data_IF_361009212358
#
_entry.id   IF_361009212358
#
_cell.length_a   1.000
_cell.length_b   1.000
_cell.length_c   1.000
_cell.angle_alpha   90.00
_cell.angle_beta   90.00
_cell.angle_gamma   90.00
#
_symmetry.space_group_name_H-M   'P 1'
#
loop_
_entity.id
_entity.type
_entity.pdbx_description
1 polymer ?
#
# COMPACT_ATOMS: atom_id res chain seq x y z
N UNK A 1 -2.14 10.00 6.32
CA UNK A 1 -3.54 9.08 6.48
C UNK A 1 -3.37 7.80 6.41
N UNK A 2 -3.95 6.85 6.80
CA UNK A 2 -3.59 5.43 6.44
C UNK A 2 -4.27 5.06 5.22
N UNK A 3 -3.77 3.70 4.96
CA UNK A 3 -4.09 3.44 3.65
C UNK A 3 -5.85 2.92 3.51
N UNK A 4 -6.31 2.31 4.62
CA UNK A 4 -7.42 2.11 4.28
C UNK A 4 -8.61 3.19 4.58
N UNK A 5 -8.02 4.69 4.78
CA UNK A 5 -9.01 5.84 4.38
C UNK A 5 -9.35 6.33 3.41
N UNK A 6 -8.03 6.16 2.14
CA UNK A 6 -8.00 5.94 0.65
C UNK A 6 -9.47 5.54 0.29
N UNK A 7 -9.48 6.39 -0.22
CA UNK A 7 -11.34 6.30 -1.82
C UNK A 7 -10.74 5.61 -2.85
N UNK A 8 -10.83 4.42 -3.24
CA UNK A 8 -10.43 3.44 -4.58
C UNK A 8 -10.07 4.74 -5.24
N UNK A 9 -9.77 4.31 -6.54
CA UNK A 9 -9.07 5.28 -7.48
C UNK A 9 -8.45 6.39 -7.07
N UNK A 10 -7.95 6.76 -6.04
CA UNK A 10 -7.12 7.28 -6.05
C UNK A 10 -5.83 7.10 -5.98
N UNK A 11 -4.40 8.28 -6.24
CA UNK A 11 -3.17 7.85 -6.08
C UNK A 11 -2.75 9.03 -5.13
N UNK A 12 -1.43 8.15 -4.89
CA UNK A 12 -0.79 8.85 -3.47
C UNK A 12 1.11 8.51 -3.24
N UNK A 13 1.54 8.94 -2.80
CA UNK A 13 3.24 8.84 -2.60
C UNK A 13 2.98 8.14 -1.13
N UNK A 14 3.62 7.06 -1.24
CA UNK A 14 4.24 6.87 -0.01
C UNK A 14 4.84 7.34 0.98
N UNK A 15 3.97 8.09 2.02
CA UNK A 15 5.12 9.09 2.68
C UNK A 15 5.58 8.45 3.87
N UNK A 16 5.27 7.64 4.49
CA UNK A 16 6.11 6.36 5.50
C UNK A 16 5.11 4.73 5.75
N UNK A 17 6.22 3.96 5.90
CA UNK A 17 5.68 2.42 6.29
C UNK A 17 5.48 2.65 7.56
N UNK A 18 4.75 2.43 8.42
CA UNK A 18 4.37 1.74 9.40
C UNK A 18 4.77 -0.06 9.84
N UNK A 19 4.83 -0.38 10.77
CA UNK A 19 4.85 -1.68 11.15
C UNK A 19 6.06 -2.71 11.32
N UNK A 20 5.73 -3.72 11.85
CA UNK A 20 7.20 -4.73 12.74
C UNK A 20 8.15 -4.82 11.46
N UNK A 21 9.57 -5.19 11.80
CA UNK A 21 10.31 -5.63 10.92
C UNK A 21 10.02 -6.60 9.70
N UNK A 22 9.32 -7.69 10.25
CA UNK A 22 8.99 -8.74 9.08
C UNK A 22 7.85 -8.10 7.98
N UNK A 23 7.37 -7.55 8.09
CA UNK A 23 6.50 -6.72 7.43
C UNK A 23 7.29 -5.41 6.98
N UNK A 24 7.79 -4.64 6.82
CA UNK A 24 8.63 -4.11 6.28
C UNK A 24 10.07 -4.46 5.27
N UNK A 25 10.08 -5.78 5.76
CA UNK A 25 11.26 -6.43 4.75
C UNK A 25 10.25 -6.85 3.69
N UNK A 26 9.09 -7.25 4.06
CA UNK A 26 8.43 -8.09 3.08
C UNK A 26 8.13 -6.89 1.97
N UNK A 27 7.37 -5.73 2.10
CA UNK A 27 7.20 -4.85 1.56
C UNK A 27 7.84 -3.95 0.80
N UNK A 28 9.41 -4.02 1.58
CA UNK A 28 10.65 -3.97 0.75
C UNK A 28 10.91 -4.39 -0.42
N UNK A 29 11.07 -6.25 -0.10
CA UNK A 29 11.44 -7.26 -1.33
C UNK A 29 10.05 -6.91 -1.97
N UNK A 30 9.07 -6.62 -2.49
CA UNK A 30 8.26 -6.32 -3.31
C UNK A 30 8.01 -4.94 -4.26
N UNK A 31 8.76 -4.42 -3.76
CA UNK A 31 9.13 -3.22 -4.38
C UNK A 31 8.68 -1.57 -3.45
N UNK A 32 7.90 -1.53 -2.71
CA UNK A 32 7.13 -0.77 -2.07
C UNK A 32 8.35 0.27 -1.06
N UNK A 33 8.55 1.21 -1.46
CA UNK A 33 9.51 2.44 -0.88
C UNK A 33 8.64 3.39 -0.55
N UNK A 34 8.94 4.01 0.19
CA UNK A 34 8.77 5.34 0.78
C UNK A 34 9.09 6.29 -0.30
N UNK A 35 8.49 7.33 -0.66
CA UNK A 35 8.47 8.15 -2.07
C UNK A 35 8.19 7.53 -3.31
N UNK A 36 7.28 6.53 -3.34
CA UNK A 36 6.80 5.82 -4.61
C UNK A 36 5.63 6.27 -5.00
N UNK A 37 5.26 6.32 -6.04
CA UNK A 37 3.51 6.58 -6.49
C UNK A 37 2.75 5.35 -6.15
N UNK A 38 1.49 5.62 -5.85
CA UNK A 38 0.68 3.90 -5.27
C UNK A 38 -0.77 4.39 -5.50
N UNK A 39 -1.41 3.55 -6.47
CA UNK A 39 -2.90 4.12 -6.59
C UNK A 39 -4.10 3.03 -5.97
N UNK A 40 -4.88 3.50 -5.31
CA UNK A 40 -5.53 2.21 -4.37
C UNK A 40 -6.60 2.06 -5.37
N UNK A 41 -6.89 0.97 -5.58
CA UNK A 41 -7.54 -0.15 -6.65
C UNK A 41 -8.78 -0.47 -6.01
N UNK A 42 -8.68 -1.19 -4.46
CA UNK A 42 -10.23 -1.22 -3.98
C UNK A 42 -9.30 -1.23 -2.65
N UNK A 43 -10.59 -0.38 -1.57
CA UNK A 43 -10.64 -0.78 -0.51
C UNK A 43 -12.13 -1.22 0.09
N UNK A 44 -11.57 -2.52 0.88
CA UNK A 44 -12.91 -3.45 1.68
C UNK A 44 -12.82 -2.91 3.08
N UNK A 45 -13.72 -3.59 4.13
CA UNK A 45 -13.26 -3.30 5.39
C UNK A 45 -12.39 -3.87 6.10
N UNK A 46 -12.13 -4.94 5.03
CA UNK A 46 -10.93 -6.27 6.05
C UNK A 46 -9.58 -6.18 4.69
N UNK A 47 -10.30 -5.59 3.57
CA UNK A 47 -8.24 -5.61 3.11
C UNK A 47 -8.60 -4.34 1.90
N UNK A 48 -7.31 -4.47 1.64
CA UNK A 48 -6.97 -3.13 0.67
C UNK A 48 -6.00 -3.61 -0.53
N UNK A 49 -6.43 -2.92 -1.22
CA UNK A 49 -4.89 -3.48 -2.95
C UNK A 49 -5.14 -2.01 -3.53
N UNK A 50 -3.73 -2.06 -3.60
CA UNK A 50 -3.02 -0.92 -4.17
C UNK A 50 -2.01 -1.53 -5.07
N UNK A 51 -1.91 -0.80 -6.19
CA UNK A 51 -1.25 -1.05 -7.37
C UNK A 51 -0.15 0.20 -7.25
N UNK A 52 1.27 -0.67 -7.45
CA UNK A 52 2.52 -0.53 -7.40
C UNK A 52 3.42 -0.70 -8.70
N UNK A 53 4.27 0.53 -9.07
CA UNK A 53 4.79 -0.23 -10.72
C UNK A 53 4.31 -1.37 -11.10
N UNK A 54 3.01 -0.88 -11.41
CA UNK A 54 2.36 -1.95 -12.34
C UNK A 54 2.30 -3.42 -11.62
N UNK A 55 2.05 -3.83 -10.24
CA UNK A 55 1.94 -4.32 -9.26
C UNK A 55 0.50 -4.58 -8.48
N UNK A 56 -0.34 -5.41 -8.56
CA UNK A 56 -1.36 -5.21 -7.60
C UNK A 56 -0.67 -5.78 -6.30
N UNK A 57 -1.34 -5.11 -4.72
CA UNK A 57 -0.57 -5.68 -3.27
C UNK A 57 -1.86 -6.10 -2.55
N UNK A 58 -2.29 -6.78 -2.54
CA UNK A 58 -3.16 -7.00 -1.36
C UNK A 58 -2.71 -7.12 0.41
N UNK A 59 -3.23 -6.00 1.05
CA UNK A 59 -2.93 -6.39 2.89
C UNK A 59 -4.34 -6.40 3.22
N UNK A 60 -4.13 -7.64 3.93
CA UNK A 60 -5.15 -8.11 4.36
C UNK A 60 -4.85 -7.58 6.33
N UNK A 61 -5.87 -6.98 6.92
CA UNK A 61 -5.46 -6.34 8.36
C UNK A 61 -5.83 -7.76 8.93
#
# INVERSE_FOLDING_TARGET
MPLVDLEPEKEGIIACIEGGFGLKRRVRSIGLREGKNLRVIASHPFSTVVGVDGREIGFSS
#
